data_IF_580093476640
#
_entry.id   IF_580093476640
#
_cell.length_a   1.000
_cell.length_b   1.000
_cell.length_c   1.000
_cell.angle_alpha   90.00
_cell.angle_beta   90.00
_cell.angle_gamma   90.00
#
_symmetry.space_group_name_H-M   'P 1'
#
loop_
_entity.id
_entity.type
_entity.pdbx_description
1 polymer ?
#
# COMPACT_ATOMS: atom_id res chain seq x y z
N UNK A 1 -47.65 -22.43 11.12
CA UNK A 1 -45.93 -22.74 11.69
C UNK A 1 -45.65 -24.36 11.68
N UNK A 2 -44.58 -24.22 10.58
CA UNK A 2 -44.06 -25.45 10.08
C UNK A 2 -42.40 -25.58 9.14
N UNK A 3 -41.73 -25.47 10.08
CA UNK A 3 -40.52 -25.65 9.68
C UNK A 3 -39.91 -27.27 9.93
N UNK A 4 -38.66 -27.19 8.88
CA UNK A 4 -38.12 -28.59 9.04
C UNK A 4 -38.54 -29.85 7.64
N UNK A 5 -37.31 -30.53 7.37
CA UNK A 5 -36.26 -30.23 7.34
C UNK A 5 -35.59 -29.77 5.85
N UNK A 6 -34.39 -29.78 6.03
CA UNK A 6 -33.43 -29.78 4.64
C UNK A 6 -33.36 -28.81 4.26
N UNK A 7 -32.91 -27.42 4.96
CA UNK A 7 -32.84 -25.56 4.72
C UNK A 7 -31.36 -25.87 4.84
N UNK A 8 -30.96 -26.87 3.77
CA UNK A 8 -29.40 -26.43 3.43
C UNK A 8 -29.26 -26.14 2.39
N UNK A 9 -28.85 -24.92 2.31
CA UNK A 9 -28.77 -24.19 0.74
C UNK A 9 -28.27 -25.03 -0.33
N UNK A 10 -29.07 -25.82 -1.37
CA UNK A 10 -28.57 -26.49 -2.27
C UNK A 10 -27.39 -26.22 -2.32
N UNK A 11 -25.83 -27.29 -2.36
CA UNK A 11 -24.83 -27.28 -2.62
C UNK A 11 -24.11 -26.80 -3.78
N UNK A 12 -24.67 -26.84 -5.20
CA UNK A 12 -24.55 -26.42 -6.27
C UNK A 12 -25.19 -25.10 -6.74
N UNK A 13 -26.02 -24.67 -5.64
CA UNK A 13 -27.00 -23.46 -6.37
C UNK A 13 -25.42 -22.51 -5.40
N UNK A 14 -25.28 -23.25 -3.94
CA UNK A 14 -23.97 -22.22 -3.50
C UNK A 14 -23.01 -22.01 -4.08
N UNK A 15 -22.21 -23.35 -4.97
CA UNK A 15 -20.99 -23.12 -6.01
C UNK A 15 -21.68 -22.35 -6.79
N UNK A 16 -22.78 -22.01 -7.80
CA UNK A 16 -23.15 -21.09 -8.92
C UNK A 16 -22.90 -20.29 -8.31
N UNK A 17 -23.47 -19.95 -7.08
CA UNK A 17 -23.55 -18.65 -6.13
C UNK A 17 -22.31 -17.83 -6.19
N UNK A 18 -21.31 -18.69 -5.29
CA UNK A 18 -20.26 -18.29 -4.92
C UNK A 18 -19.09 -18.32 -6.32
N UNK A 19 -19.28 -18.53 -7.41
CA UNK A 19 -18.69 -18.52 -8.67
C UNK A 19 -19.25 -17.48 -8.91
N UNK A 20 -20.39 -17.14 -9.17
CA UNK A 20 -21.26 -15.54 -9.51
C UNK A 20 -20.66 -14.56 -9.46
N UNK A 21 -20.35 -14.71 -7.73
CA UNK A 21 -19.48 -13.92 -6.65
C UNK A 21 -18.37 -13.27 -6.33
N UNK A 22 -17.72 -14.93 -7.64
CA UNK A 22 -16.13 -14.88 -7.34
C UNK A 22 -16.11 -14.10 -8.24
N UNK A 23 -16.71 -14.18 -9.67
CA UNK A 23 -16.43 -13.24 -10.99
C UNK A 23 -16.83 -12.09 -10.96
N UNK A 24 -18.29 -11.67 -10.01
CA UNK A 24 -18.76 -10.05 -9.72
C UNK A 24 -17.58 -9.23 -8.65
N UNK A 25 -16.82 -10.73 -7.61
CA UNK A 25 -15.92 -9.66 -6.70
C UNK A 25 -14.54 -9.29 -7.87
N UNK A 26 -14.59 -10.21 -9.22
CA UNK A 26 -12.68 -9.96 -9.84
C UNK A 26 -13.02 -8.93 -10.92
N UNK A 27 -14.72 -8.66 -10.89
CA UNK A 27 -15.07 -7.51 -11.98
C UNK A 27 -14.88 -6.05 -10.88
N UNK A 28 -15.03 -6.39 -10.10
CA UNK A 28 -15.46 -5.23 -9.18
C UNK A 28 -13.94 -5.24 -8.17
N UNK A 29 -13.60 -6.29 -7.59
CA UNK A 29 -11.85 -6.11 -7.25
C UNK A 29 -11.66 -4.42 -7.81
N UNK A 30 -11.86 -3.35 -6.44
CA UNK A 30 -10.60 -2.48 -6.75
C UNK A 30 -9.62 -2.63 -8.04
N UNK A 31 -9.42 -2.52 -8.95
CA UNK A 31 -8.32 -2.45 -9.61
C UNK A 31 -7.34 -1.66 -8.70
N UNK A 32 -5.96 -3.22 -7.96
CA UNK A 32 -5.16 -2.24 -7.33
C UNK A 32 -3.81 -1.47 -7.87
N UNK A 33 -4.60 -0.21 -7.88
CA UNK A 33 -4.07 1.07 -7.62
C UNK A 33 -3.69 1.42 -6.81
N UNK A 34 -2.97 0.20 -6.02
CA UNK A 34 -2.51 -0.06 -4.65
C UNK A 34 -0.57 1.27 -4.45
N UNK A 35 -0.75 1.51 -5.74
CA UNK A 35 0.91 2.83 -5.94
C UNK A 35 0.05 4.24 -5.89
N UNK A 36 -0.86 4.70 -6.86
CA UNK A 36 -0.90 5.51 -7.55
C UNK A 36 -2.49 6.79 -6.36
N UNK A 37 -3.06 5.76 -6.33
CA UNK A 37 -4.61 5.93 -5.39
C UNK A 37 -3.95 6.73 -3.75
N UNK A 38 -3.46 5.38 -3.55
CA UNK A 38 -2.44 6.00 -1.99
C UNK A 38 -1.85 7.72 -1.76
N UNK A 39 -0.97 7.91 -3.16
CA UNK A 39 -0.41 9.08 -3.28
C UNK A 39 -1.46 10.09 -3.32
N UNK A 40 -2.23 9.85 -4.20
CA UNK A 40 -3.46 11.07 -4.28
C UNK A 40 -4.50 11.47 -3.33
N UNK A 41 -4.56 10.24 -2.61
CA UNK A 41 -5.20 10.92 -1.41
C UNK A 41 -4.13 11.79 -0.31
N UNK A 42 -3.20 11.58 -0.25
CA UNK A 42 -2.42 11.66 1.06
C UNK A 42 -1.83 13.35 0.08
N UNK A 43 -1.97 13.64 -1.36
CA UNK A 43 -1.47 14.97 -1.87
C UNK A 43 -2.64 15.90 -1.84
N UNK A 44 -3.91 15.49 -1.88
CA UNK A 44 -5.01 16.01 -1.42
C UNK A 44 -5.25 16.67 -0.33
N UNK A 45 -5.20 15.66 1.10
CA UNK A 45 -5.36 16.34 1.60
C UNK A 45 -4.57 17.08 2.68
N UNK A 46 -3.07 17.38 2.12
CA UNK A 46 -2.26 18.52 2.08
C UNK A 46 -2.85 19.70 1.59
N UNK A 47 -3.32 19.57 0.47
CA UNK A 47 -3.93 21.23 -0.08
C UNK A 47 -4.96 21.29 0.89
N UNK A 48 -6.16 20.40 1.17
CA UNK A 48 -7.10 20.88 1.82
C UNK A 48 -6.50 21.70 3.26
N UNK A 49 -5.29 20.71 3.93
CA UNK A 49 -5.23 21.36 5.44
C UNK A 49 -4.17 22.98 5.29
N UNK A 50 -3.64 23.13 3.53
CA UNK A 50 -3.42 24.29 3.28
C UNK A 50 -4.25 25.00 3.34
N UNK A 51 -4.99 25.01 2.34
CA UNK A 51 -6.60 25.72 1.88
C UNK A 51 -7.47 26.15 3.63
N UNK A 52 -7.46 25.28 4.45
CA UNK A 52 -8.34 25.41 5.58
C UNK A 52 -7.83 26.16 6.42
N UNK A 53 -5.98 26.04 6.56
CA UNK A 53 -5.52 27.09 7.51
C UNK A 53 -5.86 28.56 6.83
N UNK A 54 -5.34 28.61 5.77
CA UNK A 54 -5.17 29.90 5.24
C UNK A 54 -7.02 30.78 5.33
N UNK A 55 -8.09 29.71 4.84
CA UNK A 55 -9.30 30.00 4.61
C UNK A 55 -10.16 30.58 5.96
N UNK A 56 -9.59 29.71 7.05
CA UNK A 56 -9.64 29.73 8.50
C UNK A 56 -8.85 31.61 9.32
N UNK A 57 -7.50 31.60 8.53
CA UNK A 57 -7.04 33.14 8.88
C UNK A 57 -7.53 33.82 8.50
N UNK A 58 -7.79 33.52 6.77
CA UNK A 58 -8.49 34.71 6.19
C UNK A 58 -9.70 34.93 6.80
N UNK A 59 -10.71 34.26 7.05
CA UNK A 59 -11.95 34.62 7.99
C UNK A 59 -12.23 35.44 8.82
N UNK A 60 -11.48 35.06 9.61
CA UNK A 60 -11.14 35.99 11.07
C UNK A 60 -10.28 37.13 11.28
N UNK A 61 -8.89 37.39 9.72
CA UNK A 61 -9.04 37.97 10.02
C UNK A 61 -9.28 39.57 9.46
N UNK A 62 -10.55 39.10 8.57
CA UNK A 62 -11.40 39.84 7.88
C UNK A 62 -12.91 40.34 8.96
N UNK A 63 -13.26 39.46 9.47
CA UNK A 63 -14.45 39.61 10.24
C UNK A 63 -14.02 40.96 11.80
N UNK A 64 -12.34 40.50 12.28
CA UNK A 64 -11.99 41.16 13.13
C UNK A 64 -11.80 42.70 12.25
N UNK A 65 -11.01 42.61 11.54
CA UNK A 65 -10.90 44.02 10.47
C UNK A 65 -12.16 44.67 10.17
N UNK A 66 -13.22 44.25 9.74
CA UNK A 66 -14.52 44.92 9.69
C UNK A 66 -15.53 45.49 10.90
N UNK A 67 -14.71 44.52 11.88
CA UNK A 67 -15.72 45.14 13.47
C UNK A 67 -14.72 46.10 14.19
N UNK A 68 -13.75 45.82 13.61
CA UNK A 68 -12.68 47.00 14.49
C UNK A 68 -12.20 48.12 13.60
N UNK A 69 -12.07 47.93 12.35
CA UNK A 69 -12.19 49.25 11.11
C UNK A 69 -10.34 49.46 11.11
N UNK A 70 -9.92 48.07 11.20
CA UNK A 70 -8.49 48.42 10.90
C UNK A 70 -7.62 47.74 9.86
N UNK A 71 -8.84 47.67 9.24
CA UNK A 71 -8.32 47.04 7.37
C UNK A 71 -6.96 47.59 6.87
N UNK A 72 -5.61 46.41 6.66
CA UNK A 72 -5.70 45.18 6.96
C UNK A 72 -4.73 44.71 7.47
N UNK A 73 -5.01 45.12 8.70
CA UNK A 73 -4.01 44.99 9.85
C UNK A 73 -4.03 43.21 10.32
N UNK A 74 -5.56 42.76 10.60
CA UNK A 74 -5.90 41.68 11.41
C UNK A 74 -5.73 40.78 10.07
N UNK A 75 -6.29 41.42 8.95
CA UNK A 75 -5.99 40.20 8.05
C UNK A 75 -4.66 39.79 7.57
N UNK A 76 -3.89 40.31 7.59
CA UNK A 76 -2.44 39.89 7.42
C UNK A 76 -1.77 39.12 8.62
N UNK A 77 -2.06 39.95 9.95
CA UNK A 77 -1.44 39.00 11.30
C UNK A 77 -2.02 37.41 10.99
N UNK A 78 -3.68 37.35 10.73
CA UNK A 78 -4.44 35.82 11.00
C UNK A 78 -3.96 35.68 9.52
N UNK A 79 -3.95 36.14 8.68
CA UNK A 79 -3.14 35.24 6.95
C UNK A 79 -2.22 34.53 7.25
N UNK A 80 -0.87 35.41 7.64
CA UNK A 80 0.31 34.90 8.08
C UNK A 80 0.04 33.61 8.99
N UNK A 81 -0.65 33.55 10.43
CA UNK A 81 -0.66 32.47 11.15
C UNK A 81 -1.24 31.44 10.61
N UNK A 82 -2.56 31.68 9.62
CA UNK A 82 -2.78 30.39 9.30
C UNK A 82 -2.72 29.66 8.44
N UNK A 83 -1.16 30.26 7.58
CA UNK A 83 -0.52 29.84 6.85
C UNK A 83 0.41 28.96 7.47
N UNK A 84 1.24 29.45 8.91
CA UNK A 84 2.12 29.32 9.34
C UNK A 84 1.39 27.74 9.99
N UNK A 85 0.34 27.61 10.50
CA UNK A 85 -0.35 27.16 10.75
C UNK A 85 -0.93 25.28 9.70
N UNK A 86 -1.73 26.21 8.46
CA UNK A 86 -1.36 25.21 7.78
C UNK A 86 0.06 23.94 7.05
N UNK A 87 1.14 25.54 7.08
CA UNK A 87 2.39 24.37 7.06
C UNK A 87 2.53 23.69 7.79
N UNK A 88 2.56 24.00 9.10
CA UNK A 88 3.22 22.91 9.86
C UNK A 88 2.06 21.70 10.00
N UNK A 89 0.47 21.69 9.72
CA UNK A 89 0.06 20.55 9.64
C UNK A 89 0.91 19.57 8.69
N UNK A 90 0.53 19.90 7.58
CA UNK A 90 1.15 19.40 6.18
C UNK A 90 2.41 18.90 6.76
N UNK A 91 3.47 19.61 7.24
CA UNK A 91 4.92 18.93 7.83
C UNK A 91 4.64 17.62 8.32
N UNK A 92 3.73 17.50 9.34
CA UNK A 92 3.19 17.00 9.95
C UNK A 92 2.65 15.75 9.38
N UNK A 93 2.11 15.74 8.78
CA UNK A 93 1.08 14.36 8.09
C UNK A 93 2.70 13.71 6.89
N UNK A 94 3.05 14.89 6.26
CA UNK A 94 4.88 14.42 5.53
C UNK A 94 5.35 13.35 6.90
N UNK A 95 5.63 13.68 7.86
CA UNK A 95 6.57 13.05 9.19
C UNK A 95 6.05 11.78 9.45
N UNK A 96 4.77 11.74 9.47
CA UNK A 96 4.12 10.52 10.20
C UNK A 96 4.14 9.46 8.99
N UNK A 97 3.38 10.00 7.88
CA UNK A 97 3.34 9.16 6.45
C UNK A 97 5.03 8.37 6.19
N UNK A 98 6.34 9.52 6.51
CA UNK A 98 7.29 8.82 6.34
C UNK A 98 8.09 7.72 7.27
N UNK A 99 7.50 8.07 8.95
CA UNK A 99 7.62 6.86 9.57
C UNK A 99 6.82 5.43 9.35
N UNK A 100 5.62 5.82 8.89
CA UNK A 100 4.80 4.76 8.76
C UNK A 100 5.27 3.93 7.23
N UNK A 101 5.84 4.64 6.36
CA UNK A 101 6.25 3.84 4.98
C UNK A 101 8.09 3.20 5.44
N UNK A 102 8.29 3.59 6.88
CA UNK A 102 10.03 3.10 7.39
C UNK A 102 9.43 1.48 7.78
N UNK A 103 8.55 1.43 8.67
CA UNK A 103 8.19 0.66 9.41
C UNK A 103 7.41 -0.20 8.75
N UNK A 104 7.05 -0.04 7.92
CA UNK A 104 6.02 -1.08 6.85
C UNK A 104 7.41 -1.73 6.05
N UNK A 105 8.47 -1.23 5.62
CA UNK A 105 9.75 -1.92 4.70
C UNK A 105 10.55 -2.84 5.91
N UNK A 106 10.39 -2.47 6.93
CA UNK A 106 11.55 -3.24 7.92
C UNK A 106 10.58 -3.89 8.52
N UNK A 107 9.18 -4.22 8.36
CA UNK A 107 8.61 -5.30 8.39
C UNK A 107 8.40 -6.46 6.94
N UNK A 108 8.25 -6.00 6.11
CA UNK A 108 8.43 -6.27 4.48
C UNK A 108 9.98 -7.31 4.45
N UNK A 109 11.29 -6.52 5.24
CA UNK A 109 12.37 -6.89 5.15
C UNK A 109 12.61 -8.62 6.08
N UNK A 110 11.98 -7.76 7.14
CA UNK A 110 11.99 -9.18 8.39
C UNK A 110 11.29 -10.25 8.17
N UNK A 111 10.08 -9.83 6.90
CA UNK A 111 9.32 -11.31 6.67
C UNK A 111 9.77 -12.07 5.46
N UNK A 112 10.88 -11.32 5.02
CA UNK A 112 11.76 -11.97 3.62
C UNK A 112 13.06 -12.44 4.02
N UNK A 113 13.43 -12.27 5.22
CA UNK A 113 15.11 -12.78 5.59
C UNK A 113 14.28 -14.24 6.24
N UNK A 114 16.24 -15.11 5.29
CA UNK A 114 15.96 -16.30 5.64
C UNK A 114 15.25 -16.67 7.30
N UNK A 115 14.53 -18.09 7.90
CA UNK A 115 14.43 -18.11 9.34
C UNK A 115 15.86 -18.68 9.52
N UNK A 116 16.16 -18.11 10.51
CA UNK A 116 17.66 -18.51 11.53
C UNK A 116 17.48 -19.80 11.97
N UNK A 117 15.96 -20.37 12.51
CA UNK A 117 16.12 -22.13 13.13
C UNK A 117 16.23 -22.83 12.03
N UNK A 118 16.33 -23.04 10.41
CA UNK A 118 16.39 -24.06 10.09
C UNK A 118 18.07 -24.33 9.54
N UNK A 119 18.69 -25.46 10.50
CA UNK A 119 20.00 -25.78 10.36
C UNK A 119 20.46 -25.80 8.98
N UNK A 120 21.99 -25.35 8.91
CA UNK A 120 22.48 -25.34 7.57
C UNK A 120 22.25 -26.74 7.32
N UNK A 121 21.90 -26.70 6.24
CA UNK A 121 21.25 -28.57 5.73
C UNK A 121 23.09 -28.52 4.55
N UNK A 122 23.49 -29.41 4.86
CA UNK A 122 25.34 -29.82 4.76
C UNK A 122 24.95 -29.97 3.31
N UNK A 123 25.35 -29.15 2.56
CA UNK A 123 25.80 -28.97 0.73
C UNK A 123 25.78 -30.37 0.83
N UNK A 124 25.47 -30.44 -0.52
CA UNK A 124 24.95 -32.27 -0.89
C UNK A 124 25.98 -32.98 -0.86
N UNK A 125 26.18 -34.33 -0.48
CA UNK A 125 27.26 -34.94 -0.41
C UNK A 125 27.46 -35.72 -2.19
N UNK A 126 28.46 -35.08 -2.41
CA UNK A 126 28.95 -35.85 -3.93
C UNK A 126 28.84 -37.16 -3.95
N UNK A 127 27.66 -37.34 -4.91
CA UNK A 127 27.49 -38.96 -5.29
C UNK A 127 28.79 -38.78 -6.48
N UNK A 128 29.62 -40.06 -6.49
CA UNK A 128 30.81 -40.44 -7.45
C UNK A 128 30.14 -40.48 -8.50
N UNK A 129 30.39 -39.91 -9.63
CA UNK A 129 30.12 -40.44 -10.69
C UNK A 129 31.29 -41.41 -11.24
N UNK A 130 30.21 -42.94 -11.38
CA UNK A 130 31.33 -43.99 -12.16
C UNK A 130 31.21 -43.27 -13.59
N UNK A 131 32.47 -43.48 -14.22
CA UNK A 131 33.09 -42.72 -15.26
C UNK A 131 32.40 -44.16 -16.30
N UNK A 132 31.74 -43.44 -17.75
CA UNK A 132 32.26 -44.09 -18.90
C UNK A 132 33.06 -44.24 -19.70
N UNK A 133 33.35 -45.51 -19.78
CA UNK A 133 34.84 -45.44 -20.96
C UNK A 133 34.99 -44.20 -22.32
N UNK A 134 35.58 -43.86 -22.84
CA UNK A 134 35.05 -43.04 -24.25
C UNK A 134 35.24 -44.27 -25.40
N UNK A 135 34.00 -43.90 -26.01
CA UNK A 135 34.30 -44.34 -27.42
C UNK A 135 35.35 -44.34 -28.43
N UNK A 136 36.27 -45.12 -28.72
CA UNK A 136 36.94 -45.04 -29.96
C UNK A 136 36.36 -45.44 -31.21
N UNK A 137 36.29 -44.57 -31.59
CA UNK A 137 36.02 -44.01 -33.02
C UNK A 137 37.14 -44.54 -34.41
N UNK A 138 37.18 -46.06 -34.53
CA UNK A 138 37.86 -46.74 -35.62
C UNK A 138 37.33 -46.58 -37.03
N UNK A 139 37.26 -45.72 -37.39
CA UNK A 139 37.54 -44.90 -38.91
C UNK A 139 39.07 -45.20 -39.26
N UNK A 140 39.85 -46.67 -39.63
CA UNK A 140 40.76 -46.55 -40.47
C UNK A 140 40.77 -48.20 -40.96
N UNK A 141 41.39 -48.29 -42.26
CA UNK A 141 41.61 -49.59 -42.56
C UNK A 141 40.13 -50.57 -43.04
N UNK A 142 40.21 -50.42 -44.71
CA UNK A 142 39.38 -51.21 -45.64
C UNK A 142 39.57 -50.48 -46.95
N UNK A 143 40.79 -50.72 -47.79
CA UNK A 143 40.46 -51.13 -49.13
C UNK A 143 40.03 -50.38 -50.24
#
# INVERSE_FOLDING_TARGET
MSHRPDDLPDPDRLKALEEKIARAKAAKAPQRKDGTLAQGEVAWRMVIELVSGLGIGFGIGYGLDALFGTLPVFMVLFTLFGLAAGVRVMLRTAQELGFKMAQAQALAARASAPNPTQPAQPDGAAQPQAGTPPEENGNERRS
#
